data_IF_041966109515
#
_entry.id   IF_041966109515
#
_cell.length_a   1.000
_cell.length_b   1.000
_cell.length_c   1.000
_cell.angle_alpha   90.00
_cell.angle_beta   90.00
_cell.angle_gamma   90.00
#
_symmetry.space_group_name_H-M   'P 1'
#
loop_
_entity.id
_entity.type
_entity.pdbx_description
1 polymer ?
#
# COMPACT_ATOMS: atom_id res chain seq x y z
N UNK A 1 29.40 19.77 8.57
CA UNK A 1 30.24 20.88 8.44
C UNK A 1 29.66 22.22 8.11
N UNK A 2 29.70 23.25 9.26
CA UNK A 2 29.34 24.48 8.40
C UNK A 2 30.34 24.81 7.18
N UNK A 3 29.37 25.67 6.08
CA UNK A 3 29.95 25.91 4.55
C UNK A 3 30.81 27.43 5.27
N UNK A 4 31.75 27.37 5.03
CA UNK A 4 32.57 28.33 5.17
C UNK A 4 32.69 29.38 4.24
N UNK A 5 32.43 30.70 4.87
CA UNK A 5 32.78 31.37 3.83
C UNK A 5 33.90 32.75 4.24
N UNK A 6 34.69 32.84 2.95
CA UNK A 6 35.45 33.98 3.68
C UNK A 6 35.16 35.37 3.48
N UNK A 7 35.93 35.82 4.38
CA UNK A 7 35.23 37.66 4.40
C UNK A 7 35.23 38.34 3.63
N UNK A 8 35.92 38.38 2.36
CA UNK A 8 35.37 39.39 1.36
C UNK A 8 34.35 39.08 1.02
N UNK A 9 34.00 37.64 0.46
CA UNK A 9 31.96 36.84 -0.01
C UNK A 9 31.69 37.29 1.42
N UNK A 10 31.82 37.32 2.34
CA UNK A 10 30.80 37.44 3.32
C UNK A 10 30.06 39.08 3.16
N UNK A 11 30.88 39.86 3.11
CA UNK A 11 31.09 41.38 2.75
C UNK A 11 30.50 41.61 1.50
N UNK A 12 30.74 40.88 0.34
CA UNK A 12 30.28 40.91 -0.90
C UNK A 12 28.60 40.98 -0.80
N UNK A 13 28.37 39.07 -0.18
CA UNK A 13 26.98 39.01 -0.26
C UNK A 13 26.02 39.95 0.41
N UNK A 14 26.62 40.21 1.43
CA UNK A 14 25.62 41.29 2.55
C UNK A 14 25.21 42.98 1.81
N UNK A 15 26.67 42.96 1.36
CA UNK A 15 26.33 44.36 0.22
C UNK A 15 24.75 43.97 -0.87
N UNK A 16 25.39 43.13 -1.58
CA UNK A 16 24.29 42.61 -2.24
C UNK A 16 22.91 42.21 -1.79
N UNK A 17 22.65 41.74 -0.30
CA UNK A 17 21.48 41.57 0.64
C UNK A 17 21.34 42.85 0.89
N UNK A 18 21.71 43.71 0.92
CA UNK A 18 21.38 44.87 1.84
C UNK A 18 19.70 45.73 2.30
N UNK A 19 19.48 45.53 1.08
CA UNK A 19 17.96 46.07 1.09
C UNK A 19 16.59 44.76 1.27
N UNK A 20 16.96 43.44 1.20
CA UNK A 20 16.32 42.81 1.63
C UNK A 20 16.62 42.55 3.24
N UNK A 21 17.65 42.95 3.60
CA UNK A 21 17.93 42.70 5.00
C UNK A 21 17.46 43.53 5.81
N UNK A 22 17.57 44.67 5.22
CA UNK A 22 17.16 45.81 6.05
C UNK A 22 15.66 46.14 6.41
N UNK A 23 14.81 45.40 5.35
CA UNK A 23 13.38 45.13 5.17
C UNK A 23 12.99 44.16 6.30
N UNK A 24 14.21 42.85 6.65
CA UNK A 24 13.54 42.06 7.60
C UNK A 24 13.18 40.57 6.51
N UNK A 25 12.77 40.84 5.17
CA UNK A 25 12.72 39.63 4.32
C UNK A 25 13.31 38.58 4.57
N UNK A 26 14.87 38.93 4.43
CA UNK A 26 16.03 37.75 4.31
C UNK A 26 17.02 37.94 6.35
N UNK A 27 17.28 36.78 6.25
CA UNK A 27 18.38 36.76 7.75
C UNK A 27 19.49 36.39 6.96
N UNK A 28 20.75 36.52 7.71
CA UNK A 28 22.05 36.35 7.58
C UNK A 28 22.49 34.82 8.23
N UNK A 29 21.77 33.67 8.44
CA UNK A 29 21.58 32.55 8.61
C UNK A 29 21.78 31.55 7.68
N UNK A 30 22.32 30.47 8.10
CA UNK A 30 22.77 29.60 7.66
C UNK A 30 22.20 27.93 7.98
N UNK A 31 21.15 27.30 7.19
CA UNK A 31 20.32 26.30 7.04
C UNK A 31 21.51 25.08 6.65
N UNK A 32 21.78 24.15 7.69
CA UNK A 32 22.23 23.20 7.78
C UNK A 32 21.64 21.69 7.54
N UNK A 33 21.60 20.73 6.60
CA UNK A 33 20.80 19.32 6.59
C UNK A 33 21.61 18.59 6.69
N UNK A 34 21.66 17.73 7.75
CA UNK A 34 22.38 16.80 8.40
C UNK A 34 21.55 15.44 8.26
N UNK A 35 22.03 14.48 6.97
CA UNK A 35 20.91 13.26 7.26
C UNK A 35 21.73 12.05 8.30
N UNK A 36 20.92 11.99 8.59
CA UNK A 36 20.69 10.77 10.07
C UNK A 36 20.25 9.47 9.19
N UNK A 37 21.58 8.84 8.45
CA UNK A 37 20.72 7.45 7.62
C UNK A 37 21.67 5.91 8.56
N UNK A 38 20.65 4.71 8.28
CA UNK A 38 21.44 3.56 9.33
C UNK A 38 20.70 3.34 10.15
N UNK A 39 19.25 3.96 10.84
CA UNK A 39 18.47 3.39 11.73
C UNK A 39 17.75 2.70 11.52
N UNK A 40 17.37 1.06 11.57
CA UNK A 40 16.85 0.37 11.71
C UNK A 40 16.05 0.44 12.44
N UNK A 41 14.77 0.66 12.48
CA UNK A 41 13.66 -0.18 13.80
C UNK A 41 13.45 -1.31 13.69
N UNK A 42 13.23 -1.64 14.90
CA UNK A 42 13.50 -3.27 15.67
C UNK A 42 12.14 -3.49 15.93
N UNK A 43 11.97 -4.54 16.51
CA UNK A 43 10.45 -4.92 17.11
C UNK A 43 10.25 -3.88 18.31
N UNK A 44 10.73 -3.31 18.69
CA UNK A 44 10.51 -2.79 19.84
C UNK A 44 9.96 -1.24 19.12
N UNK A 45 8.90 -0.47 18.97
CA UNK A 45 9.08 0.39 18.82
C UNK A 45 9.54 2.27 19.12
N UNK A 46 10.69 2.65 18.66
CA UNK A 46 10.95 3.83 19.36
C UNK A 46 9.94 5.06 19.42
N UNK A 47 9.47 5.50 20.43
CA UNK A 47 8.70 6.50 20.97
C UNK A 47 9.55 7.55 21.00
N UNK A 48 10.24 7.98 20.84
CA UNK A 48 11.44 9.37 20.84
C UNK A 48 12.80 8.86 20.01
N UNK A 49 12.97 10.52 19.58
CA UNK A 49 14.53 10.56 19.19
C UNK A 49 15.40 11.68 19.95
N UNK A 50 16.15 11.42 20.57
CA UNK A 50 17.14 12.39 21.19
C UNK A 50 18.53 12.59 20.00
N UNK A 51 18.66 13.82 19.89
CA UNK A 51 19.64 14.46 19.06
C UNK A 51 20.29 15.54 19.94
N UNK A 52 21.55 15.05 20.04
CA UNK A 52 22.74 15.71 20.85
C UNK A 52 23.86 16.22 19.76
N UNK A 53 23.88 17.83 20.07
CA UNK A 53 24.71 18.26 19.37
C UNK A 53 26.07 18.42 20.30
N UNK A 54 27.32 17.99 19.73
CA UNK A 54 28.59 18.14 20.76
C UNK A 54 29.25 19.00 20.04
N UNK A 55 30.56 19.49 20.66
CA UNK A 55 31.44 20.41 20.36
C UNK A 55 32.48 20.02 19.47
N UNK A 56 32.67 20.59 18.56
CA UNK A 56 33.93 20.07 17.86
C UNK A 56 35.17 19.68 18.45
N UNK A 57 35.91 18.25 18.61
CA UNK A 57 36.86 18.22 19.51
C UNK A 57 38.20 19.32 19.40
N UNK A 58 38.31 19.85 18.45
CA UNK A 58 39.62 21.11 18.14
C UNK A 58 39.30 22.28 19.14
N UNK A 59 37.83 22.44 19.96
CA UNK A 59 37.76 23.37 20.36
C UNK A 59 37.92 23.10 22.25
N UNK A 60 38.49 23.85 23.18
CA UNK A 60 38.81 23.61 24.47
C UNK A 60 37.09 23.70 24.92
N UNK A 61 37.21 23.32 26.07
CA UNK A 61 35.72 23.06 27.00
C UNK A 61 35.20 24.09 27.58
N UNK A 62 34.56 24.64 27.06
CA UNK A 62 33.80 26.29 26.62
C UNK A 62 34.07 26.94 25.62
N UNK A 63 34.26 26.78 24.33
CA UNK A 63 34.73 27.35 23.17
C UNK A 63 32.87 27.06 22.47
N UNK A 64 32.12 26.95 23.46
CA UNK A 64 30.28 26.84 23.26
C UNK A 64 29.82 26.06 21.90
N UNK A 65 28.97 25.66 22.13
CA UNK A 65 28.07 24.94 21.02
C UNK A 65 27.64 26.35 20.22
N UNK A 66 27.78 26.54 18.60
CA UNK A 66 27.12 27.06 17.99
C UNK A 66 26.25 27.52 17.97
N UNK A 67 25.39 28.96 17.81
CA UNK A 67 24.30 29.56 18.17
C UNK A 67 23.59 28.68 16.87
N UNK A 68 21.91 28.53 17.54
CA UNK A 68 21.25 27.81 16.30
C UNK A 68 19.63 28.74 17.29
N UNK A 69 19.75 29.11 15.96
CA UNK A 69 18.25 29.62 16.53
C UNK A 69 17.07 29.04 15.77
N UNK A 70 17.06 27.87 15.35
CA UNK A 70 15.72 26.77 14.98
C UNK A 70 16.49 25.34 14.40
N UNK A 71 15.35 24.14 14.71
CA UNK A 71 15.92 23.34 14.63
C UNK A 71 14.80 22.18 13.80
N UNK A 72 14.60 21.78 12.93
CA UNK A 72 13.25 20.86 12.06
C UNK A 72 14.23 19.54 12.38
N UNK A 73 13.50 18.41 12.66
CA UNK A 73 13.85 17.20 12.08
C UNK A 73 12.84 16.26 11.31
N UNK A 74 13.18 16.00 10.46
CA UNK A 74 12.33 15.47 9.03
C UNK A 74 12.67 14.19 9.40
N UNK A 75 11.12 13.31 9.69
CA UNK A 75 11.69 11.79 10.22
C UNK A 75 11.01 11.10 8.50
N UNK A 76 11.79 10.27 7.79
CA UNK A 76 11.71 9.83 6.77
C UNK A 76 11.62 8.31 6.80
N UNK A 77 10.20 7.55 6.89
CA UNK A 77 10.25 6.59 7.14
C UNK A 77 9.94 6.01 6.00
N UNK A 78 10.79 5.16 5.56
CA UNK A 78 10.63 4.38 4.52
C UNK A 78 9.60 2.59 4.91
N UNK A 79 8.65 2.60 4.63
CA UNK A 79 7.47 1.30 5.13
C UNK A 79 8.63 0.23 4.48
N UNK A 80 8.51 -0.90 5.27
CA UNK A 80 9.56 -2.43 4.16
C UNK A 80 8.76 -2.33 3.42
N UNK A 81 9.02 -2.74 2.01
CA UNK A 81 8.35 -3.00 0.80
C UNK A 81 7.32 -3.54 0.56
N UNK A 82 7.50 -4.86 1.52
CA UNK A 82 6.09 -5.41 2.17
C UNK A 82 5.16 -5.47 2.68
N UNK A 83 4.69 -4.28 3.65
CA UNK A 83 3.89 -3.27 3.77
C UNK A 83 3.46 -2.33 2.52
N UNK A 84 4.12 -2.06 2.15
CA UNK A 84 3.51 -1.26 0.90
C UNK A 84 3.07 -1.88 -0.21
N UNK A 85 3.36 -3.32 -0.37
CA UNK A 85 3.07 -4.29 -1.72
C UNK A 85 1.60 -4.56 -0.62
N UNK A 86 1.38 -5.53 0.41
CA UNK A 86 0.68 -5.88 0.81
C UNK A 86 -1.06 -4.85 1.50
N UNK A 87 -0.29 -3.22 1.30
CA UNK A 87 -1.01 -2.40 1.22
C UNK A 87 -2.07 -2.25 -0.33
N UNK A 88 -1.10 -2.43 -1.36
CA UNK A 88 -1.49 -2.22 -2.44
C UNK A 88 -2.13 -3.25 -3.08
N UNK A 89 -1.96 -4.23 -2.56
CA UNK A 89 -2.55 -5.98 -3.10
C UNK A 89 -3.93 -6.02 -2.13
N UNK A 90 -3.91 -5.54 -1.10
CA UNK A 90 -4.99 -5.80 0.15
C UNK A 90 -6.70 -5.50 -1.01
N UNK A 91 -6.41 -4.14 -2.07
CA UNK A 91 -7.83 -4.33 -3.13
C UNK A 91 -7.84 -5.40 -4.33
N UNK A 92 -6.62 -6.06 -4.90
CA UNK A 92 -6.80 -6.74 -5.41
C UNK A 92 -6.87 -8.09 -4.79
N UNK A 93 -6.63 -8.76 -3.92
CA UNK A 93 -6.74 -9.82 -3.26
C UNK A 93 -8.45 -10.07 -2.64
N UNK A 94 -9.12 -8.64 -2.28
CA UNK A 94 -10.56 -8.38 -2.28
C UNK A 94 -10.97 -8.99 -3.51
N UNK A 95 -11.00 -8.44 -4.51
CA UNK A 95 -11.45 -8.45 -5.70
C UNK A 95 -11.38 -9.67 -6.40
N UNK A 96 -10.18 -10.53 -6.10
CA UNK A 96 -9.77 -11.50 -6.91
C UNK A 96 -10.75 -13.00 -5.96
N UNK A 97 -10.62 -12.45 -4.69
CA UNK A 97 -11.48 -13.82 -3.85
C UNK A 97 -12.77 -13.91 -4.56
N UNK A 98 -13.33 -12.40 -4.34
CA UNK A 98 -14.82 -12.04 -4.93
C UNK A 98 -15.01 -12.73 -6.38
N UNK A 99 -14.00 -12.59 -7.12
CA UNK A 99 -14.28 -12.88 -8.77
C UNK A 99 -14.05 -14.39 -8.63
N UNK A 100 -13.24 -15.11 -7.62
CA UNK A 100 -13.97 -16.54 -7.53
C UNK A 100 -14.86 -17.49 -6.78
N UNK A 101 -15.36 -16.75 -5.55
CA UNK A 101 -16.10 -17.03 -5.26
C UNK A 101 -17.62 -16.84 -6.00
N UNK A 102 -17.49 -16.02 -6.61
CA UNK A 102 -18.80 -15.59 -7.74
C UNK A 102 -18.28 -16.57 -8.56
N UNK A 103 -17.92 -16.84 -9.40
CA UNK A 103 -17.64 -17.87 -10.33
C UNK A 103 -17.61 -19.45 -10.09
N UNK A 104 -17.08 -19.55 -8.82
CA UNK A 104 -17.83 -21.44 -8.36
C UNK A 104 -19.06 -21.17 -7.51
N UNK A 105 -19.49 -20.29 -7.61
CA UNK A 105 -20.96 -20.38 -7.00
C UNK A 105 -21.97 -20.44 -8.36
N UNK A 106 -21.74 -19.30 -9.50
CA UNK A 106 -22.16 -19.70 -10.78
C UNK A 106 -21.68 -21.02 -11.50
N UNK A 107 -20.74 -21.33 -11.25
CA UNK A 107 -20.36 -22.87 -11.47
C UNK A 107 -21.40 -24.06 -11.14
N UNK A 108 -21.57 -23.70 -9.47
CA UNK A 108 -22.37 -25.12 -9.38
C UNK A 108 -23.81 -24.66 -9.75
N UNK A 109 -24.51 -23.28 -9.91
CA UNK A 109 -25.86 -22.95 -10.02
C UNK A 109 -25.50 -23.78 -11.32
N UNK A 110 -25.28 -23.48 -12.51
CA UNK A 110 -24.64 -24.48 -13.77
C UNK A 110 -24.73 -25.45 -13.70
N UNK A 111 -24.23 -26.50 -12.77
CA UNK A 111 -24.16 -27.69 -13.04
C UNK A 111 -25.01 -28.20 -12.10
N UNK A 112 -26.04 -27.60 -10.92
CA UNK A 112 -26.76 -27.96 -10.44
C UNK A 112 -27.99 -27.84 -11.01
N UNK A 113 -28.63 -26.66 -12.30
CA UNK A 113 -29.40 -26.42 -13.28
C UNK A 113 -29.25 -27.30 -14.34
N UNK A 114 -28.46 -27.85 -14.40
CA UNK A 114 -28.17 -28.70 -15.86
C UNK A 114 -29.07 -29.86 -15.90
N UNK A 115 -29.18 -30.44 -15.01
CA UNK A 115 -30.02 -31.60 -14.27
C UNK A 115 -31.74 -31.05 -14.48
N UNK A 116 -31.92 -29.70 -14.87
CA UNK A 116 -33.52 -29.11 -14.58
C UNK A 116 -33.78 -28.72 -15.97
N UNK A 117 -32.56 -28.05 -17.05
CA UNK A 117 -32.65 -27.45 -17.92
C UNK A 117 -33.02 -28.54 -19.23
N UNK A 118 -32.76 -29.69 -18.65
CA UNK A 118 -32.59 -30.68 -20.05
C UNK A 118 -33.87 -31.48 -19.81
N UNK A 119 -35.46 -31.55 -19.92
CA UNK A 119 -36.21 -32.10 -20.06
C UNK A 119 -35.69 -33.66 -20.53
N UNK A 120 -36.04 -34.52 -19.58
CA UNK A 120 -35.67 -35.99 -20.07
C UNK A 120 -36.55 -36.08 -21.12
N UNK A 121 -35.67 -36.52 -22.64
CA UNK A 121 -36.46 -37.15 -23.24
C UNK A 121 -36.80 -38.63 -22.40
N UNK A 122 -37.45 -38.85 -21.84
CA UNK A 122 -37.92 -40.36 -21.91
C UNK A 122 -39.04 -40.76 -22.92
N UNK A 123 -38.21 -41.16 -24.03
CA UNK A 123 -38.93 -41.82 -24.84
C UNK A 123 -39.94 -42.83 -24.52
N UNK A 124 -41.25 -43.15 -24.13
CA UNK A 124 -42.23 -43.53 -23.35
C UNK A 124 -42.20 -45.17 -24.10
N UNK A 125 -41.66 -45.45 -22.85
CA UNK A 125 -42.03 -47.30 -23.66
C UNK A 125 -43.09 -47.70 -22.94
N UNK A 126 -44.46 -48.11 -23.81
CA UNK A 126 -45.62 -48.69 -23.61
C UNK A 126 -45.67 -49.80 -23.10
N UNK A 127 -45.98 -50.58 -22.20
CA UNK A 127 -46.31 -51.52 -21.93
C UNK A 127 -48.18 -51.86 -21.71
N UNK A 128 -48.65 -52.47 -22.69
CA UNK A 128 -49.72 -53.11 -22.83
C UNK A 128 -51.11 -51.99 -22.80
N UNK A 129 -51.88 -52.05 -23.87
CA UNK A 129 -53.27 -51.76 -24.59
C UNK A 129 -53.74 -52.78 -24.71
N UNK A 130 -54.18 -54.15 -23.56
CA UNK A 130 -54.97 -55.23 -23.94
C UNK A 130 -56.72 -54.58 -24.09
N UNK A 131 -57.62 -54.27 -24.85
CA UNK A 131 -58.91 -54.35 -24.73
C UNK A 131 -59.34 -55.29 -25.68
N UNK A 132 -60.14 -55.94 -25.51
CA UNK A 132 -60.66 -57.19 -26.12
C UNK A 132 -62.30 -56.93 -26.37
N UNK A 133 -63.08 -57.13 -27.47
CA UNK A 133 -64.30 -57.50 -27.48
C UNK A 133 -64.42 -58.50 -29.35
N UNK A 134 -65.60 -59.58 -28.78
CA UNK A 134 -65.55 -60.50 -28.88
C UNK A 134 -66.46 -61.50 -29.90
N UNK A 135 -65.95 -62.81 -29.47
CA UNK A 135 -66.74 -64.18 -30.48
C UNK A 135 -67.48 -64.43 -31.65
N UNK A 136 -67.26 -65.27 -32.57
CA UNK A 136 -67.78 -66.59 -32.57
C UNK A 136 -67.24 -67.21 -33.82
N UNK A 137 -66.66 -68.40 -33.07
CA UNK A 137 -67.24 -69.60 -32.56
C UNK A 137 -67.13 -70.61 -33.75
N UNK A 138 -66.98 -72.20 -34.25
CA UNK A 138 -65.66 -72.70 -33.51
C UNK A 138 -65.30 -73.94 -34.74
N UNK A 139 -64.06 -74.55 -34.29
CA UNK A 139 -63.40 -76.03 -34.89
C UNK A 139 -64.42 -77.31 -34.50
N UNK A 140 -64.16 -77.53 -35.18
CA UNK A 140 -64.75 -79.18 -35.20
C UNK A 140 -65.00 -79.98 -36.55
N UNK A 141 -63.62 -80.87 -37.21
CA UNK A 141 -63.80 -82.52 -37.33
C UNK A 141 -62.29 -82.35 -38.69
#
# INVERSE_FOLDING_TARGET
MLQFKSNPIRLFSTFLKAAPLVTGYTSESQKLKVDLKGFSEGFIPTACLRVIIEQRAEFHPGGGVPEIYAASLTLESELPFMKRMLWYWKTTLFVWVSMTLFTMEFLFALLCCKPLIIPRLRLRHDPNSRTGSPNNAPIGR
#
